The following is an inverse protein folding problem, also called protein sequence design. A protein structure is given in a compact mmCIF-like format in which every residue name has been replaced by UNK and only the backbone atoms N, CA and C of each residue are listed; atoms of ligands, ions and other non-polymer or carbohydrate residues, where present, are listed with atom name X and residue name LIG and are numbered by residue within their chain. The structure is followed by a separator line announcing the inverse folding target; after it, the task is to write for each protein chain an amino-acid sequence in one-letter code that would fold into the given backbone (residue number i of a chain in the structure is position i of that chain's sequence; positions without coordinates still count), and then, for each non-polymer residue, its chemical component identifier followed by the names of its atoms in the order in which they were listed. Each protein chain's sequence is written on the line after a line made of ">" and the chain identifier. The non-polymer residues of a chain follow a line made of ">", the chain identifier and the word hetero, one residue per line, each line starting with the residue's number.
data_IF_415439658300
#
_entry.id   IF_415439658300
#
_cell.length_a   1.000
_cell.length_b   1.000
_cell.length_c   1.000
_cell.angle_alpha   90.00
_cell.angle_beta   90.00
_cell.angle_gamma   90.00
#
_symmetry.space_group_name_H-M   'P 1'
#
loop_
_entity.id
_entity.type
_entity.pdbx_description
1 polymer ?
#
# COMPACT_ATOMS: atom_id res chain seq x y z
N UNK A 1 -10.46 21.44 -7.30
CA UNK A 1 -9.21 20.79 -7.83
C UNK A 1 -7.81 20.04 -7.11
N UNK A 2 -7.53 20.46 -6.04
CA UNK A 2 -6.67 20.46 -5.25
C UNK A 2 -6.54 18.82 -4.85
N UNK A 3 -7.57 18.28 -4.26
CA UNK A 3 -7.92 16.86 -4.00
C UNK A 3 -7.91 15.70 -4.91
N UNK A 4 -7.79 16.18 -6.10
CA UNK A 4 -7.94 14.37 -6.65
C UNK A 4 -6.78 13.48 -6.80
N UNK A 5 -5.79 14.17 -6.45
CA UNK A 5 -4.17 13.06 -6.35
C UNK A 5 -4.32 11.76 -5.69
N UNK A 6 -5.12 12.20 -4.46
CA UNK A 6 -4.79 10.79 -3.56
C UNK A 6 -5.75 9.56 -3.64
N UNK A 7 -6.65 9.45 -4.93
CA UNK A 7 -7.50 8.66 -5.70
C UNK A 7 -6.70 7.58 -6.23
N UNK A 8 -5.87 7.47 -6.59
CA UNK A 8 -5.43 6.63 -7.50
C UNK A 8 -4.58 5.61 -6.83
N UNK A 9 -3.92 5.74 -5.72
CA UNK A 9 -3.52 4.98 -4.61
C UNK A 9 -4.65 3.91 -3.93
N UNK A 10 -5.20 4.87 -3.48
CA UNK A 10 -6.50 4.32 -2.96
C UNK A 10 -7.27 3.21 -4.05
N UNK A 11 -7.57 3.49 -5.26
CA UNK A 11 -7.99 2.70 -6.42
C UNK A 11 -7.55 1.36 -6.70
N UNK A 12 -6.00 1.32 -6.93
CA UNK A 12 -5.28 0.51 -7.34
C UNK A 12 -4.81 -0.49 -5.81
N UNK A 13 -5.17 -0.13 -4.71
CA UNK A 13 -5.31 -0.66 -3.52
C UNK A 13 -6.67 -1.81 -2.73
N UNK A 14 -7.98 -0.83 -3.53
CA UNK A 14 -9.06 -1.14 -3.24
C UNK A 14 -9.43 -2.35 -4.17
N UNK A 15 -8.64 -3.25 -5.05
CA UNK A 15 -9.37 -3.77 -6.49
C UNK A 15 -9.36 -5.47 -6.03
N UNK A 16 -8.70 -6.02 -5.18
CA UNK A 16 -8.33 -7.54 -5.60
C UNK A 16 -8.81 -8.53 -4.83
N UNK A 17 -10.07 -8.66 -4.65
CA UNK A 17 -11.10 -9.93 -3.79
C UNK A 17 -12.65 -10.21 -4.13
N UNK A 18 -12.64 -11.99 -3.63
CA UNK A 18 -13.81 -12.30 -4.28
C UNK A 18 -14.09 -13.53 -2.61
N UNK A 19 -15.10 -14.52 -2.71
CA UNK A 19 -16.62 -14.33 -2.67
C UNK A 19 -17.55 -14.83 -1.02
N UNK A 20 -18.48 -14.80 -1.25
CA UNK A 20 -19.00 -14.89 -0.05
C UNK A 20 -18.99 -15.51 1.26
N UNK A 21 -18.77 -15.40 2.68
CA UNK A 21 -17.96 -16.51 3.84
C UNK A 21 -19.17 -16.17 5.11
N UNK A 22 -19.83 -17.22 5.30
CA UNK A 22 -20.76 -17.14 6.47
C UNK A 22 -20.35 -16.13 7.98
N UNK A 23 -21.10 -15.35 8.54
CA UNK A 23 -20.83 -14.66 9.59
C UNK A 23 -20.14 -15.15 10.37
N UNK A 24 -18.60 -14.92 10.61
CA UNK A 24 -17.78 -15.03 11.79
C UNK A 24 -17.89 -14.26 13.09
N UNK A 25 -17.55 -14.43 14.27
CA UNK A 25 -17.87 -13.52 15.66
C UNK A 25 -16.91 -12.49 15.61
N UNK A 26 -17.37 -11.98 16.21
CA UNK A 26 -16.73 -10.30 16.56
C UNK A 26 -15.32 -10.71 16.92
N UNK A 27 -15.10 -9.53 16.12
CA UNK A 27 -13.05 -9.28 15.56
C UNK A 27 -12.46 -8.30 16.99
N UNK A 28 -11.45 -9.04 17.41
CA UNK A 28 -10.58 -8.01 18.37
C UNK A 28 -10.25 -6.69 17.88
N UNK A 29 -10.91 -5.67 18.52
CA UNK A 29 -10.62 -4.04 17.97
C UNK A 29 -9.28 -3.95 17.88
N UNK A 30 -8.56 -4.85 18.68
CA UNK A 30 -7.24 -4.80 18.62
C UNK A 30 -5.99 -4.24 17.40
N UNK A 31 -6.50 -5.16 16.43
CA UNK A 31 -5.98 -4.83 15.28
C UNK A 31 -5.58 -3.18 14.87
N UNK A 32 -6.95 -2.93 14.93
CA UNK A 32 -7.26 -1.29 14.69
C UNK A 32 -6.19 -0.14 15.69
N UNK A 33 -5.41 -0.73 16.51
CA UNK A 33 -5.00 0.03 17.84
C UNK A 33 -3.84 0.54 17.75
N UNK A 34 -3.60 1.92 17.09
CA UNK A 34 -1.88 2.40 17.04
C UNK A 34 -1.62 2.91 18.16
N UNK A 35 0.02 2.57 18.45
CA UNK A 35 0.45 3.22 19.16
C UNK A 35 0.48 4.70 19.12
N UNK A 36 0.91 5.49 19.89
CA UNK A 36 1.06 7.70 19.99
C UNK A 36 2.50 7.41 19.14
N UNK A 37 2.78 6.97 19.05
CA UNK A 37 4.32 7.54 18.38
C UNK A 37 4.63 7.21 16.96
N UNK A 38 3.66 6.18 16.24
CA UNK A 38 3.90 5.80 14.97
C UNK A 38 3.62 7.20 14.40
N UNK A 39 4.95 7.04 13.45
CA UNK A 39 5.45 7.86 12.16
C UNK A 39 4.38 7.44 11.21
N UNK A 40 4.18 6.09 10.69
CA UNK A 40 3.43 5.61 10.11
C UNK A 40 2.82 4.22 10.62
N UNK A 41 1.57 4.19 9.93
CA UNK A 41 1.09 2.77 10.04
C UNK A 41 0.52 2.40 9.38
N UNK A 42 -0.56 0.88 8.85
CA UNK A 42 -0.54 0.30 7.87
C UNK A 42 -1.78 -0.95 8.97
N UNK A 43 -2.41 -1.21 8.74
CA UNK A 43 -3.34 -2.47 9.14
C UNK A 43 -4.08 -3.14 8.03
N UNK A 44 -4.25 -4.05 8.00
CA UNK A 44 -4.95 -5.01 6.81
C UNK A 44 -5.98 -5.89 7.70
N UNK A 45 -7.23 -6.16 7.27
CA UNK A 45 -8.07 -7.40 8.02
C UNK A 45 -8.43 -8.04 6.58
N UNK A 46 -8.06 -8.64 6.01
CA UNK A 46 -9.23 -9.48 4.82
C UNK A 46 -10.10 -10.29 5.22
N UNK A 47 -10.47 -10.80 6.57
CA UNK A 47 -11.12 -11.98 6.76
C UNK A 47 -12.76 -11.74 6.52
N UNK A 48 -12.97 -10.09 6.41
CA UNK A 48 -14.86 -9.90 5.77
C UNK A 48 -14.48 -9.72 4.17
N UNK A 49 -13.86 -9.93 3.46
CA UNK A 49 -13.27 -10.11 2.32
C UNK A 49 -13.50 -11.23 1.21
N UNK A 50 -13.69 -12.30 1.94
CA UNK A 50 -13.48 -13.88 1.49
C UNK A 50 -12.53 -14.67 1.29
N UNK A 51 -12.34 -15.75 0.33
CA UNK A 51 -11.57 -16.35 0.07
C UNK A 51 -10.39 -15.61 -0.74
N UNK A 52 -10.15 -14.58 -1.02
CA UNK A 52 -9.39 -13.78 -1.51
C UNK A 52 -9.09 -12.82 -1.49
N UNK A 53 -8.97 -12.44 -0.01
CA UNK A 53 -8.48 -11.69 0.86
C UNK A 53 -6.80 -11.83 1.03
N UNK A 54 -6.32 -13.00 0.51
CA UNK A 54 -4.90 -13.88 -0.39
C UNK A 54 -4.50 -12.67 -1.23
N UNK A 55 -4.86 -12.57 -2.36
CA UNK A 55 -4.97 -11.38 -3.45
C UNK A 55 -4.36 -10.24 -2.83
N UNK A 56 -5.63 -9.73 -2.29
CA UNK A 56 -5.26 -8.18 -1.76
C UNK A 56 -4.34 -8.42 -0.36
N UNK A 57 -4.20 -9.10 0.19
CA UNK A 57 -3.36 -9.33 1.13
C UNK A 57 -1.96 -9.45 0.63
N UNK A 58 -1.79 -10.11 -0.39
CA UNK A 58 -0.31 -10.10 -1.36
C UNK A 58 -0.29 -8.57 -1.91
N UNK A 59 -1.09 -8.12 -2.27
CA UNK A 59 -1.26 -6.74 -3.47
C UNK A 59 -0.66 -5.58 -1.88
N UNK A 60 -1.53 -5.40 -1.21
CA UNK A 60 -1.38 -4.23 -0.03
C UNK A 60 -0.11 -4.32 0.88
N UNK A 61 0.38 -5.92 0.73
CA UNK A 61 1.78 -6.39 1.44
C UNK A 61 3.31 -5.83 0.67
N UNK A 62 2.80 -6.65 -0.85
CA UNK A 62 3.57 -6.25 -1.89
C UNK A 62 3.85 -4.40 -1.89
N UNK A 63 2.79 -3.67 -1.71
CA UNK A 63 2.51 -2.14 -1.98
C UNK A 63 3.23 -1.98 -0.68
N UNK A 64 3.54 -2.45 0.82
CA UNK A 64 4.20 -2.06 1.88
C UNK A 64 5.37 -2.18 1.76
N UNK A 65 5.78 -3.67 1.06
CA UNK A 65 7.65 -3.66 1.01
C UNK A 65 7.58 -2.80 -0.17
N UNK A 66 7.15 -2.46 -1.13
CA UNK A 66 7.46 -1.46 -1.90
C UNK A 66 7.75 -0.25 -1.34
N UNK A 67 6.75 0.33 -0.72
CA UNK A 67 7.20 1.63 0.57
C UNK A 67 8.37 1.33 0.42
N UNK A 68 8.48 0.56 2.02
CA UNK A 68 9.93 0.29 2.30
C UNK A 68 11.35 0.36 2.11
N UNK A 69 10.98 -0.35 0.40
CA UNK A 69 11.87 -0.70 -0.06
C UNK A 69 12.97 0.72 -1.30
N UNK A 70 11.82 1.51 -1.41
CA UNK A 70 11.88 2.49 -2.21
C UNK A 70 11.44 4.10 -2.32
N UNK A 71 10.67 4.56 -0.96
CA UNK A 71 10.34 5.58 -0.71
C UNK A 71 11.06 6.17 0.62
N UNK A 72 11.94 5.49 1.14
CA UNK A 72 12.66 5.31 2.21
C UNK A 72 13.80 4.20 1.73
N UNK A 73 14.64 4.47 1.10
CA UNK A 73 15.54 3.28 0.78
C UNK A 73 16.63 3.40 2.19
N UNK A 74 16.43 2.72 3.53
CA UNK A 74 17.27 2.12 4.27
C UNK A 74 18.20 1.33 3.90
N UNK A 75 19.62 2.02 4.10
CA UNK A 75 20.84 1.50 4.25
C UNK A 75 20.54 -0.19 3.72
N UNK A 76 20.86 -1.19 3.16
CA UNK A 76 20.18 -2.79 2.76
C UNK A 76 19.04 -3.53 3.68
N UNK A 77 18.69 -2.36 3.94
CA UNK A 77 16.88 -2.69 4.48
C UNK A 77 16.99 -3.96 5.47
N UNK A 78 16.05 -4.83 5.47
CA UNK A 78 15.96 -5.46 6.01
C UNK A 78 14.95 -7.02 5.13
N UNK A 79 15.64 -8.01 4.44
CA UNK A 79 15.28 -9.42 4.27
C UNK A 79 14.02 -10.10 5.17
N UNK A 80 14.34 -9.88 6.58
CA UNK A 80 12.91 -10.65 7.29
C UNK A 80 11.54 -9.57 7.24
N UNK A 81 11.44 -8.54 7.00
CA UNK A 81 10.33 -7.43 6.79
C UNK A 81 9.64 -8.18 5.32
N UNK A 82 10.56 -8.08 4.34
CA UNK A 82 10.02 -9.06 2.72
C UNK A 82 9.94 -10.41 3.01
N UNK A 83 10.61 -11.38 4.09
CA UNK A 83 9.67 -13.00 3.77
C UNK A 83 8.41 -12.62 4.47
N UNK A 84 8.43 -11.66 5.76
CA UNK A 84 7.05 -11.82 6.46
C UNK A 84 5.90 -11.16 5.27
N UNK A 85 6.04 -10.14 4.81
CA UNK A 85 4.89 -9.82 4.56
C UNK A 85 4.33 -10.30 2.44
N UNK A 86 5.20 -11.85 2.43
CA UNK A 86 4.55 -12.23 1.61
C UNK A 86 3.49 -13.09 1.76
N UNK A 87 2.90 -12.78 0.66
CA UNK A 87 0.89 -13.77 0.96
C UNK A 87 1.52 -15.46 1.46
N UNK A 88 2.37 -16.05 0.87
CA UNK A 88 2.66 -17.65 1.80
C UNK A 88 2.84 -17.17 3.37
N UNK A 89 3.62 -16.16 4.02
CA UNK A 89 4.14 -16.03 5.16
C UNK A 89 3.03 -15.53 6.17
N UNK A 90 2.35 -14.76 5.78
CA UNK A 90 0.50 -13.90 5.93
C UNK A 90 0.03 -15.22 6.00
N UNK A 91 -0.31 -15.92 4.87
CA UNK A 91 -1.76 -16.79 5.08
C UNK A 91 -2.87 -16.14 4.94
N UNK A 92 -4.11 -16.58 5.89
CA UNK A 92 -5.37 -16.36 5.95
C UNK A 92 -5.06 -14.58 7.02
N UNK A 93 -3.80 -14.67 7.72
CA UNK A 93 -3.49 -13.94 8.65
C UNK A 93 -4.11 -12.20 8.36
N UNK A 94 -5.22 -11.14 9.46
CA UNK A 94 -4.86 -10.18 9.82
C UNK A 94 -3.51 -9.87 10.08
N UNK A 95 -2.90 -8.40 9.93
CA UNK A 95 -1.18 -8.12 10.21
C UNK A 95 -1.79 -6.31 10.35
N UNK A 96 -0.58 -5.78 11.17
CA UNK A 96 -0.38 -4.52 10.78
C UNK A 96 1.08 -4.24 10.48
N UNK A 97 1.59 -3.58 9.99
CA UNK A 97 2.76 -2.41 10.18
C UNK A 97 3.17 -1.55 10.71
N UNK A 98 3.43 -0.90 11.71
CA UNK A 98 3.82 0.08 11.94
C UNK A 98 5.31 1.00 12.14
N UNK A 99 5.59 1.89 11.33
CA UNK A 99 6.89 3.10 11.70
C UNK A 99 6.52 4.01 13.13
N UNK A 100 7.43 3.25 13.81
CA UNK A 100 7.39 3.80 15.22
C UNK A 100 8.25 4.88 15.51
N UNK A 101 9.43 5.06 15.05
CA UNK A 101 10.99 5.77 14.81
C UNK A 101 11.23 5.71 13.45
N UNK A 102 11.93 6.75 13.17
CA UNK A 102 13.25 7.02 11.73
C UNK A 102 13.22 8.25 12.30
N UNK A 103 14.96 8.38 12.49
CA UNK A 103 15.43 9.38 12.54
C UNK A 103 17.01 8.84 11.82
N UNK A 104 17.29 9.47 10.76
CA UNK A 104 18.83 9.66 10.06
C UNK A 104 19.08 10.49 8.85
N UNK A 105 20.39 10.08 8.74
CA UNK A 105 21.02 11.68 7.66
C UNK A 105 20.70 10.55 6.22
N UNK A 106 20.36 11.47 4.96
CA UNK A 106 20.57 11.09 3.78
C UNK A 106 22.07 10.99 3.15
N UNK A 107 22.18 10.28 2.89
CA UNK A 107 23.63 10.24 1.41
C UNK A 107 23.09 9.79 0.36
N UNK A 108 23.87 10.89 -0.98
CA UNK A 108 23.72 10.26 -2.07
C UNK A 108 24.99 8.99 -2.43
N UNK A 109 24.44 8.06 -2.85
CA UNK A 109 24.94 6.92 -3.54
C UNK A 109 25.40 6.83 -4.49
N UNK A 110 26.16 7.02 -5.41
CA UNK A 110 26.58 6.78 -6.96
C UNK A 110 26.49 5.27 -7.32
N UNK A 111 25.54 4.97 -7.80
CA UNK A 111 24.97 3.24 -8.68
C UNK A 111 25.87 3.53 -10.06
N UNK A 112 26.90 3.83 -10.37
CA UNK A 112 27.54 4.48 -11.49
C UNK A 112 27.44 5.69 -12.39
N UNK A 113 27.86 5.78 -13.16
CA UNK A 113 28.60 7.28 -13.97
C UNK A 113 26.97 7.96 -13.70
N UNK A 114 26.01 7.75 -13.72
CA UNK A 114 23.91 8.29 -14.10
C UNK A 114 23.20 8.50 -12.86
N UNK A 115 23.68 7.66 -12.27
CA UNK A 115 22.54 7.25 -10.97
C UNK A 115 23.17 7.32 -9.73
N UNK A 116 22.84 8.55 -9.45
CA UNK A 116 22.58 8.38 -7.33
C UNK A 116 21.40 8.07 -7.13
N UNK A 117 21.57 7.74 -6.16
CA UNK A 117 20.11 6.96 -5.16
C UNK A 117 20.86 7.52 -4.07
N UNK A 118 19.43 8.23 -3.45
CA UNK A 118 19.66 8.92 -1.94
C UNK A 118 19.18 8.02 -0.89
N UNK A 119 19.92 7.09 0.07
CA UNK A 119 19.80 6.18 0.94
C UNK A 119 19.88 7.30 2.86
N UNK A 120 19.15 6.90 2.93
CA UNK A 120 18.89 7.04 4.47
C UNK A 120 19.56 5.54 5.35
N UNK A 121 20.60 6.41 5.69
CA UNK A 121 21.22 5.76 7.09
C UNK A 121 20.80 6.04 8.78
N UNK A 122 19.64 5.10 8.96
CA UNK A 122 18.77 5.49 10.13
C UNK A 122 19.77 5.89 11.58
N UNK A 123 20.18 7.23 12.07
CA UNK A 123 20.68 7.08 13.56
C UNK A 123 19.57 6.73 15.05
N UNK A 124 18.32 6.69 14.47
CA UNK A 124 17.09 5.87 14.90
C UNK A 124 16.28 5.13 14.23
N UNK A 125 15.60 3.81 14.48
CA UNK A 125 14.71 2.78 13.66
C UNK A 125 13.73 2.23 15.09
N UNK A 126 12.64 2.02 14.42
CA UNK A 126 11.70 1.62 15.00
C UNK A 126 10.81 0.97 14.20
N UNK A 127 10.11 -0.06 13.87
CA UNK A 127 9.15 -0.44 12.87
C UNK A 127 8.77 -1.70 13.96
N UNK A 128 7.76 -2.22 13.96
CA UNK A 128 6.88 -3.70 13.70
C UNK A 128 5.59 -4.25 12.99
N UNK A 129 6.33 -5.16 12.73
CA UNK A 129 4.88 -6.00 12.08
C UNK A 129 4.34 -6.87 13.36
N UNK A 130 2.98 -6.58 13.37
CA UNK A 130 2.11 -7.63 13.98
C UNK A 130 1.12 -8.69 13.25
N UNK A 131 1.13 -9.77 13.26
CA UNK A 131 0.36 -11.03 12.65
C UNK A 131 -0.57 -11.88 13.34
N UNK A 132 -1.54 -11.48 13.64
CA UNK A 132 -2.85 -11.89 14.17
C UNK A 132 -2.97 -13.29 13.68
N UNK A 133 -2.57 -14.55 14.98
CA UNK A 133 -3.18 -15.84 14.31
C UNK A 133 -3.90 -15.94 14.04
N UNK A 134 -3.89 -16.91 12.73
CA UNK A 134 -5.59 -17.35 12.16
C UNK A 134 -5.65 -18.57 13.44
N UNK A 135 -6.94 -18.86 13.16
CA UNK A 135 -7.29 -20.19 13.57
C UNK A 135 -7.52 -21.13 12.81
N UNK A 136 -6.86 -21.07 11.95
CA UNK A 136 -7.04 -22.41 10.56
C UNK A 136 -5.84 -23.37 10.50
N UNK A 137 -4.66 -22.47 10.65
CA UNK A 137 -3.04 -22.34 9.90
C UNK A 137 -2.26 -22.24 11.40
N UNK A 138 -1.21 -24.01 11.32
CA UNK A 138 -0.02 -23.94 11.69
C UNK A 138 0.75 -23.37 12.80
N UNK A 139 -0.26 -22.43 13.49
CA UNK A 139 0.54 -21.90 14.63
C UNK A 139 1.16 -20.54 14.29
N UNK A 140 2.23 -19.82 14.88
CA UNK A 140 3.88 -19.09 14.35
C UNK A 140 4.40 -19.73 13.74
N UNK A 141 4.39 -20.67 13.55
CA UNK A 141 5.81 -22.06 12.78
C UNK A 141 6.27 -21.13 11.47
N UNK A 142 5.23 -21.12 10.34
CA UNK A 142 5.61 -20.59 9.58
C UNK A 142 5.91 -18.73 9.23
N UNK A 143 5.45 -18.06 10.38
CA UNK A 143 5.94 -16.93 10.35
C UNK A 143 7.79 -17.29 11.04
N UNK A 144 7.85 -17.98 11.92
CA UNK A 144 9.46 -18.20 12.38
C UNK A 144 10.27 -18.61 11.28
N UNK A 145 9.61 -19.33 10.14
CA UNK A 145 10.34 -19.49 9.11
C UNK A 145 10.52 -18.83 8.09
N UNK A 146 9.46 -17.87 8.21
CA UNK A 146 10.25 -16.38 7.44
C UNK A 146 10.89 -15.81 7.73
N UNK A 147 10.95 -15.78 9.12
CA UNK A 147 11.96 -14.86 10.20
C UNK A 147 13.84 -15.98 10.28
N UNK A 148 13.57 -16.59 9.81
CA UNK A 148 14.96 -17.74 9.98
C UNK A 148 15.46 -17.12 8.27
N UNK A 149 14.47 -17.35 7.66
CA UNK A 149 15.08 -17.43 6.40
C UNK A 149 14.99 -16.08 5.79
N UNK A 150 14.41 -14.58 6.35
CA UNK A 150 15.12 -13.57 6.34
C UNK A 150 16.08 -13.47 6.74
N UNK A 151 16.63 -13.64 8.05
CA UNK A 151 17.47 -13.36 8.66
C UNK A 151 18.96 -13.96 8.32
N UNK A 152 18.65 -15.16 7.11
CA UNK A 152 19.91 -15.83 6.57
C UNK A 152 20.32 -15.08 5.28
N UNK A 153 19.03 -14.66 4.90
CA UNK A 153 19.87 -13.45 3.89
C UNK A 153 20.75 -11.92 4.56
N UNK A 154 19.78 -11.75 5.46
CA UNK A 154 20.49 -10.54 6.46
C UNK A 154 21.70 -10.81 6.55
N UNK A 155 22.35 -11.82 6.97
CA UNK A 155 23.50 -12.50 7.74
C UNK A 155 24.19 -11.98 6.15
N UNK A 156 24.05 -12.23 5.05
CA UNK A 156 25.15 -11.65 3.54
C UNK A 156 25.45 -10.43 3.48
N UNK A 157 24.47 -9.28 4.20
CA UNK A 157 24.70 -7.95 4.19
C UNK A 157 25.46 -7.55 5.16
N UNK A 158 25.75 -8.27 6.39
CA UNK A 158 25.85 -8.00 7.57
C UNK A 158 27.60 -8.27 7.25
N UNK A 159 28.24 -7.12 8.39
CA UNK A 159 30.03 -7.43 8.29
C UNK A 159 30.05 -8.14 9.11
N UNK A 160 29.50 -9.02 10.89
CA UNK A 160 29.28 -9.58 11.30
C UNK A 160 28.83 -10.87 11.92
N UNK A 161 29.07 -11.76 12.27
CA UNK A 161 27.64 -12.75 12.47
C UNK A 161 26.78 -12.09 13.28
N UNK A 162 25.61 -12.30 13.05
CA UNK A 162 24.47 -11.58 13.68
C UNK A 162 24.19 -12.82 15.49
N UNK A 163 24.64 -12.11 16.24
CA UNK A 163 24.27 -12.97 17.90
C UNK A 163 22.89 -13.28 18.26
N UNK A 164 22.42 -14.39 18.37
CA UNK A 164 21.31 -14.85 19.03
C UNK A 164 21.32 -14.94 20.25
N UNK A 165 19.96 -14.57 20.46
CA UNK A 165 19.42 -14.48 22.36
C UNK A 165 18.32 -14.90 22.26
N UNK A 166 18.07 -15.38 23.49
CA UNK A 166 16.06 -15.82 24.07
C UNK A 166 16.25 -14.28 24.65
N UNK A 167 14.83 -14.24 24.34
CA UNK A 167 14.09 -12.82 24.56
C UNK A 167 13.27 -12.87 26.05
N UNK A 168 13.01 -12.67 26.44
CA UNK A 168 11.71 -12.44 27.62
C UNK A 168 11.14 -11.10 27.74
N UNK A 169 9.99 -10.32 27.89
CA UNK A 169 9.41 -9.54 28.02
C UNK A 169 8.85 -9.00 29.34
N UNK A 170 8.60 -8.34 29.96
CA UNK A 170 8.13 -7.80 31.37
C UNK A 170 6.38 -8.70 31.53
N UNK A 171 5.88 -8.61 30.19
CA UNK A 171 4.21 -9.13 30.17
C UNK A 171 4.61 -10.92 30.34
N UNK A 172 5.78 -11.66 30.37
CA UNK A 172 6.25 -12.96 30.50
C UNK A 172 6.28 -13.51 29.12
N UNK A 173 5.85 -12.87 27.75
CA UNK A 173 6.17 -13.25 26.46
C UNK A 173 7.19 -13.71 26.53
N UNK A 174 7.61 -14.53 25.15
CA UNK A 174 8.86 -15.40 24.86
C UNK A 174 8.96 -15.01 23.85
N UNK A 175 10.62 -14.94 23.28
CA UNK A 175 10.53 -15.18 21.86
C UNK A 175 12.03 -15.70 21.78
N UNK A 176 12.67 -14.43 20.50
CA UNK A 176 14.06 -13.85 20.14
C UNK A 176 14.58 -13.14 19.87
N UNK A 177 15.79 -12.53 19.56
CA UNK A 177 16.74 -11.72 19.32
C UNK A 177 17.32 -11.91 18.48
N UNK A 178 17.82 -11.57 17.75
CA UNK A 178 19.14 -11.46 16.55
C UNK A 178 19.60 -10.03 16.37
N UNK A 179 20.72 -9.92 16.90
CA UNK A 179 21.27 -8.13 16.93
C UNK A 179 22.32 -8.34 16.31
N UNK A 180 22.60 -7.64 16.08
CA UNK A 180 23.57 -7.07 14.49
C UNK A 180 24.61 -5.96 15.25
N UNK A 181 25.34 -5.48 14.04
CA UNK A 181 26.65 -4.43 14.79
C UNK A 181 25.91 -3.19 14.70
N UNK A 182 25.18 -2.92 13.76
CA UNK A 182 24.29 -1.65 13.24
C UNK A 182 22.85 -1.75 14.24
N UNK A 183 22.96 -1.15 15.31
CA UNK A 183 21.00 -1.06 15.75
C UNK A 183 19.76 -0.95 15.68
N UNK A 184 20.08 -0.26 14.46
CA UNK A 184 19.02 -0.38 13.26
C UNK A 184 18.38 -1.69 12.94
N UNK A 185 19.64 -2.60 12.29
CA UNK A 185 19.56 -3.88 11.83
C UNK A 185 18.92 -5.05 12.95
N UNK A 186 19.09 -4.64 14.47
CA UNK A 186 18.21 -5.73 14.98
C UNK A 186 17.16 -6.39 14.66
N UNK A 187 16.79 -7.44 15.07
CA UNK A 187 15.30 -8.19 14.92
C UNK A 187 14.82 -8.74 15.71
N UNK A 188 14.34 -8.67 16.40
CA UNK A 188 13.65 -9.32 17.69
C UNK A 188 11.83 -9.99 17.02
N UNK A 189 11.69 -10.96 17.84
CA UNK A 189 10.50 -11.69 17.82
C UNK A 189 10.07 -12.05 19.09
N UNK A 190 7.90 -11.84 19.66
CA UNK A 190 7.82 -12.69 20.68
C UNK A 190 6.93 -13.39 20.65
N UNK A 191 6.10 -14.39 20.76
CA UNK A 191 4.69 -14.77 20.68
C UNK A 191 3.81 -14.59 21.59
N UNK A 192 2.81 -14.39 21.24
CA UNK A 192 1.59 -13.74 22.52
C UNK A 192 0.68 -14.29 22.02
N UNK A 193 -0.83 -15.02 22.57
CA UNK A 193 -1.97 -15.20 22.68
C UNK A 193 -2.50 -14.76 21.45
N UNK A 194 -2.40 -14.92 20.08
CA UNK A 194 -3.49 -14.76 19.48
C UNK A 194 -2.56 -13.72 18.12
N UNK A 195 -0.89 -13.74 18.48
CA UNK A 195 -0.54 -12.63 17.42
C UNK A 195 1.18 -12.88 17.77
N UNK A 196 2.02 -13.22 16.40
CA UNK A 196 3.55 -13.10 16.18
C UNK A 196 3.77 -11.88 16.41
N UNK A 197 4.51 -11.11 17.21
CA UNK A 197 4.91 -9.77 17.18
C UNK A 197 6.78 -10.01 16.32
N UNK A 198 6.93 -9.05 15.48
CA UNK A 198 8.25 -9.16 15.32
C UNK A 198 8.78 -7.69 14.99
N UNK A 199 9.39 -7.07 16.07
CA UNK A 199 10.10 -5.84 15.82
C UNK A 199 11.74 -5.73 14.93
N UNK A 200 11.56 -4.35 14.61
CA UNK A 200 12.84 -3.90 14.20
C UNK A 200 13.65 -2.67 14.11
N UNK A 201 14.76 -3.07 14.50
CA UNK A 201 15.72 -1.79 15.40
C UNK A 201 15.66 -2.13 16.96
N UNK A 202 17.11 -1.89 18.04
CA UNK A 202 17.00 -2.50 18.79
C UNK A 202 15.92 -1.59 20.16
N UNK A 203 15.69 -2.31 20.80
CA UNK A 203 14.68 -1.67 21.92
C UNK A 203 12.96 -1.64 21.96
N UNK A 204 12.85 -1.59 20.09
CA UNK A 204 11.75 -1.38 19.59
C UNK A 204 10.82 -2.72 19.92
N UNK A 205 10.86 -3.58 20.47
CA UNK A 205 9.47 -4.53 20.89
C UNK A 205 9.00 -4.48 22.57
N UNK A 206 10.16 -3.38 23.27
CA UNK A 206 9.78 -3.15 24.66
C UNK A 206 9.04 -1.69 24.82
N UNK A 207 9.31 -0.86 23.87
CA UNK A 207 8.94 0.02 23.61
C UNK A 207 7.21 0.25 22.68
N UNK A 208 7.00 -1.33 21.74
CA UNK A 208 5.64 -1.69 21.47
C UNK A 208 4.56 -1.45 22.26
N UNK A 209 4.69 -2.12 23.90
CA UNK A 209 3.79 -2.35 24.04
C UNK A 209 3.13 -1.17 25.27
N UNK A 210 2.31 0.13 24.18
CA UNK A 210 2.21 0.99 24.77
C UNK A 210 0.77 1.67 24.19
N UNK A 211 -0.58 0.50 24.31
CA UNK A 211 -1.20 0.65 23.70
C UNK A 211 -1.87 2.36 24.52
N UNK A 212 -2.44 2.75 23.31
CA UNK A 212 -2.89 4.38 23.83
C UNK A 212 -4.49 4.30 22.60
N UNK A 213 -5.55 5.66 23.46
CA UNK A 213 -5.86 6.08 22.40
C UNK A 213 -5.80 7.41 21.67
N UNK A 214 -4.99 8.19 21.86
CA UNK A 214 -4.14 9.28 22.11
C UNK A 214 -4.01 9.63 20.24
N UNK A 215 -3.01 10.72 20.16
CA UNK A 215 -2.63 10.82 19.04
C UNK A 215 -3.35 11.58 17.95
N UNK A 216 -2.95 11.67 16.70
CA UNK A 216 -3.25 12.60 15.46
C UNK A 216 -4.21 11.22 14.74
N UNK A 217 -3.95 9.81 14.61
CA UNK A 217 -4.26 8.64 14.10
C UNK A 217 -5.76 9.07 14.71
N UNK A 218 -6.10 9.10 15.90
CA UNK A 218 -7.61 9.04 17.07
C UNK A 218 -8.28 9.89 16.61
N UNK A 219 -7.63 11.11 16.15
CA UNK A 219 -8.22 12.54 15.58
C UNK A 219 -9.18 11.96 13.84
N UNK A 220 -8.27 11.30 13.25
CA UNK A 220 -8.87 10.98 11.75
C UNK A 220 -9.84 9.69 12.01
N UNK A 221 -9.68 8.59 13.00
CA UNK A 221 -10.63 8.32 13.26
C UNK A 221 -11.86 8.42 13.58
N UNK A 222 -11.73 9.35 14.39
CA UNK A 222 -13.12 10.02 15.23
C UNK A 222 -14.05 11.09 13.95
N UNK A 223 -13.07 11.18 13.32
CA UNK A 223 -13.50 12.16 12.20
C UNK A 223 -14.60 11.60 10.97
N UNK A 224 -14.22 9.95 11.25
CA UNK A 224 -15.08 8.99 10.08
C UNK A 224 -15.61 8.55 11.15
N UNK A 225 -16.23 8.52 12.32
CA UNK A 225 -16.40 7.57 13.18
C UNK A 225 -18.09 6.64 13.07
N UNK A 226 -18.65 7.79 12.33
CA UNK A 226 -20.23 7.62 12.00
C UNK A 226 -20.18 6.96 10.69
N UNK A 227 -19.16 6.60 10.22
CA UNK A 227 -19.35 6.11 8.39
C UNK A 227 -19.70 4.86 9.45
N UNK A 228 -20.34 4.26 8.40
CA UNK A 228 -20.92 2.77 8.84
C UNK A 228 -19.82 1.77 7.84
N UNK A 229 -20.23 0.56 8.01
CA UNK A 229 -19.34 -0.52 7.63
C UNK A 229 -18.26 -0.87 8.85
N UNK A 230 -17.69 -2.41 8.16
CA UNK A 230 -16.47 -3.09 8.83
C UNK A 230 -15.46 -2.59 8.21
N UNK A 231 -14.21 -2.07 9.52
CA UNK A 231 -12.86 -1.81 8.88
C UNK A 231 -12.22 -3.25 8.18
N UNK A 232 -11.44 -2.80 7.07
CA UNK A 232 -10.73 -3.67 6.58
C UNK A 232 -9.41 -3.60 6.06
N UNK A 233 -9.22 -1.78 5.91
CA UNK A 233 -7.72 -1.09 5.66
C UNK A 233 -8.01 -0.25 6.48
N UNK A 234 -6.99 0.63 6.94
CA UNK A 234 -6.15 1.74 7.80
C UNK A 234 -5.07 1.64 6.95
N UNK A 235 -4.67 3.04 6.63
CA UNK A 235 -3.13 3.52 7.06
C UNK A 235 -3.38 4.81 6.88
N UNK A 236 -2.47 5.26 7.99
CA UNK A 236 -2.04 6.36 7.95
C UNK A 236 -0.48 6.97 8.53
N UNK A 237 -0.38 8.25 8.21
CA UNK A 237 1.01 8.76 7.78
C UNK A 237 1.35 10.01 8.81
N UNK A 238 1.87 10.37 9.72
CA UNK A 238 2.38 11.48 10.03
C UNK A 238 3.59 12.22 9.28
N UNK A 239 3.07 13.12 8.69
CA UNK A 239 4.21 13.84 7.74
C UNK A 239 5.38 15.11 7.85
N UNK A 240 4.87 15.51 9.34
CA UNK A 240 5.53 16.05 10.33
C UNK A 240 6.50 15.51 11.32
N UNK A 241 6.12 13.63 11.38
CA UNK A 241 7.32 12.80 12.31
C UNK A 241 8.49 12.71 11.24
N UNK A 242 7.96 12.22 9.96
CA UNK A 242 8.67 12.09 8.98
C UNK A 242 9.78 13.09 8.32
N UNK A 243 9.13 14.44 8.26
CA UNK A 243 9.72 15.32 8.03
C UNK A 243 11.14 15.96 9.13
N UNK A 244 10.53 15.61 10.58
CA UNK A 244 11.10 15.69 11.71
C UNK A 244 12.56 14.65 11.91
N UNK A 245 12.32 13.46 11.09
CA UNK A 245 13.31 12.05 11.13
C UNK A 245 14.11 12.13 10.06
N UNK A 246 13.59 13.02 8.56
CA UNK A 246 14.88 12.68 7.42
C UNK A 246 14.26 14.13 6.79
N UNK A 247 15.14 15.11 7.63
CA UNK A 247 14.67 16.66 7.03
C UNK A 247 15.35 16.53 5.48
N UNK A 248 16.43 15.99 5.30
CA UNK A 248 17.11 15.76 3.98
C UNK A 248 16.46 15.09 2.58
N UNK A 249 15.44 14.12 3.31
CA UNK A 249 14.40 13.62 2.10
C UNK A 249 13.20 14.82 1.97
N UNK A 250 12.94 15.65 3.01
CA UNK A 250 12.07 16.87 2.62
C UNK A 250 12.58 17.81 1.85
N UNK A 251 14.17 18.05 2.14
CA UNK A 251 14.43 18.95 1.22
C UNK A 251 15.23 18.83 -0.26
N UNK A 252 14.50 18.67 -1.17
CA UNK A 252 14.77 18.64 -2.12
C UNK A 252 14.99 16.82 -2.71
N UNK A 253 14.57 15.60 -1.72
CA UNK A 253 14.37 14.26 -1.24
C UNK A 253 13.87 13.47 -2.10
N UNK A 254 13.59 12.21 -1.99
CA UNK A 254 13.04 11.20 -2.20
C UNK A 254 11.25 11.83 -2.27
N UNK A 255 11.27 11.86 -0.92
CA UNK A 255 9.93 11.92 -0.03
C UNK A 255 9.49 13.52 -0.45
N UNK A 256 9.80 14.71 -0.16
CA UNK A 256 9.76 16.06 -1.25
C UNK A 256 8.71 15.86 -2.80
N UNK A 257 9.88 14.98 -3.38
CA UNK A 257 9.08 14.92 -4.99
C UNK A 257 7.44 14.16 -4.46
N UNK A 258 7.77 13.32 -3.74
CA UNK A 258 6.58 12.00 -3.67
C UNK A 258 5.26 13.03 -2.81
N UNK A 259 5.36 13.77 -1.82
CA UNK A 259 4.72 14.05 -1.08
C UNK A 259 3.77 15.70 -2.14
N UNK A 260 5.43 16.84 -2.88
CA UNK A 260 4.71 17.25 -4.03
C UNK A 260 3.78 16.33 -5.11
N UNK A 261 4.54 15.75 -5.59
CA UNK A 261 3.32 14.14 -6.84
C UNK A 261 2.21 13.99 -6.01
N UNK A 262 1.60 13.68 -4.93
CA UNK A 262 0.61 13.60 -4.41
C UNK A 262 -0.52 14.42 -3.80
N UNK A 263 0.03 16.36 -3.92
CA UNK A 263 -0.11 17.14 -3.31
C UNK A 263 -0.70 17.18 -1.89
N UNK A 264 0.37 16.58 -1.17
CA UNK A 264 0.07 16.17 0.35
C UNK A 264 1.45 17.22 1.25
N UNK A 265 2.21 17.76 0.12
CA UNK A 265 3.32 18.38 0.85
C UNK A 265 3.09 19.68 2.01
N UNK A 266 2.01 20.06 2.32
CA UNK A 266 1.44 21.01 3.12
C UNK A 266 0.85 20.55 4.15
N UNK A 267 0.49 18.87 4.12
CA UNK A 267 0.13 18.08 5.48
C UNK A 267 0.60 18.18 6.29
N UNK A 268 0.04 17.87 7.67
CA UNK A 268 0.89 17.43 8.91
C UNK A 268 0.34 15.91 8.98
N UNK A 269 -0.64 15.27 8.42
CA UNK A 269 -0.92 13.92 8.67
C UNK A 269 -2.14 13.62 7.37
N UNK A 270 -2.26 12.49 7.35
CA UNK A 270 -2.78 11.77 6.02
C UNK A 270 -3.24 10.31 6.23
N UNK A 271 -4.89 10.07 6.76
CA UNK A 271 -5.03 8.43 6.54
C UNK A 271 -6.01 8.46 5.68
N UNK A 272 -5.82 7.08 4.63
CA UNK A 272 -6.78 6.35 4.25
C UNK A 272 -7.88 5.14 4.99
N UNK A 273 -9.13 4.77 4.73
CA UNK A 273 -9.66 4.09 5.65
C UNK A 273 -10.47 3.24 4.64
N UNK A 274 -10.31 2.32 4.82
CA UNK A 274 -11.23 0.76 3.24
C UNK A 274 -12.55 0.51 4.93
N UNK A 275 -13.75 0.68 4.55
CA UNK A 275 -14.46 -0.33 5.25
C UNK A 275 -15.44 -0.78 4.08
N UNK A 276 -16.17 -1.45 4.63
CA UNK A 276 -17.04 -2.98 4.20
C UNK A 276 -18.46 -2.68 4.42
N UNK A 277 -19.23 -2.08 3.58
CA UNK A 277 -20.83 -1.83 3.58
C UNK A 277 -21.46 -2.06 2.98
N UNK A 278 -23.06 -2.41 3.86
CA UNK A 278 -24.09 -3.63 3.34
C UNK A 278 -24.22 -4.97 3.63
N UNK A 279 -25.19 -5.37 3.82
CA UNK A 279 -25.34 -6.49 4.37
C UNK A 279 -24.85 -7.88 3.18
N UNK A 280 -24.38 -8.89 3.08
CA UNK A 280 -24.08 -9.71 2.77
C UNK A 280 -25.60 -10.14 1.65
N UNK A 281 -26.66 -10.08 2.44
CA UNK A 281 -28.04 -10.85 2.01
C UNK A 281 -28.45 -9.71 0.79
N UNK A 282 -27.87 -8.32 0.74
CA UNK A 282 -28.45 -7.38 -0.05
C UNK A 282 -27.13 -7.39 -1.14
N UNK A 283 -26.81 -8.73 -1.70
CA UNK A 283 -25.94 -8.35 -2.99
C UNK A 283 -24.22 -7.92 -2.58
N UNK A 284 -23.42 -7.74 -3.32
CA UNK A 284 -22.02 -7.76 -3.30
C UNK A 284 -22.17 -6.11 -2.29
N UNK A 285 -21.69 -6.54 -0.93
CA UNK A 285 -21.04 -5.75 -0.24
C UNK A 285 -19.67 -4.59 -1.32
N UNK A 286 -20.17 -3.23 -0.42
CA UNK A 286 -19.18 -1.58 -1.13
C UNK A 286 -18.04 -1.96 -0.24
N UNK A 287 -16.94 -1.80 -0.76
CA UNK A 287 -15.38 -1.14 0.13
C UNK A 287 -15.36 0.53 -0.37
N UNK A 288 -15.93 0.96 0.44
CA UNK A 288 -16.01 2.54 0.52
C UNK A 288 -14.61 3.01 0.88
N UNK A 289 -14.07 3.57 0.25
CA UNK A 289 -12.95 4.34 0.24
C UNK A 289 -12.79 5.44 0.76
N UNK A 290 -12.37 5.82 1.94
CA UNK A 290 -12.41 7.67 2.51
C UNK A 290 -11.00 8.21 3.25
N UNK A 291 -10.68 9.11 2.62
CA UNK A 291 -8.98 9.38 3.09
C UNK A 291 -9.64 11.52 4.00
N UNK A 292 -8.63 10.58 4.96
CA UNK A 292 -8.90 12.05 6.30
C UNK A 292 -7.45 12.61 6.09
N UNK A 293 -7.33 14.15 6.27
CA UNK A 293 -5.96 14.26 6.30
C UNK A 293 -6.07 16.13 7.17
N UNK A 294 -4.76 16.55 7.77
CA UNK A 294 -4.80 17.90 8.47
C UNK A 294 -4.24 18.44 7.62
N UNK A 295 -3.92 19.76 7.21
CA UNK A 295 -3.07 20.89 6.80
C UNK A 295 -2.48 21.71 7.56
N UNK A 296 -1.07 21.96 7.28
CA UNK A 296 -0.14 22.86 8.09
C UNK A 296 -1.30 24.53 7.84
N UNK A 297 -1.41 24.65 6.83
CA UNK A 297 -2.31 26.05 6.51
C UNK A 297 -3.58 25.97 7.43
N UNK A 298 -4.01 24.86 8.01
CA UNK A 298 -5.86 25.14 8.71
C UNK A 298 -5.04 25.20 10.39
N UNK A 299 -5.77 25.39 11.53
CA UNK A 299 -5.44 25.02 12.61
C UNK A 299 -5.09 23.87 13.37
N UNK A 300 -4.36 23.21 14.16
CA UNK A 300 -4.46 22.12 15.08
C UNK A 300 -5.51 21.95 15.24
N UNK A 301 -5.82 20.36 15.09
CA UNK A 301 -7.11 19.96 15.26
C UNK A 301 -7.71 19.94 13.87
N UNK A 302 -7.77 20.48 13.07
CA UNK A 302 -8.60 20.57 11.93
C UNK A 302 -8.53 19.48 10.81
N UNK A 303 -9.63 18.76 10.87
CA UNK A 303 -9.41 17.99 9.86
C UNK A 303 -10.64 17.69 8.66
N UNK A 304 -10.20 17.39 7.47
CA UNK A 304 -10.93 17.24 6.38
C UNK A 304 -10.83 15.73 6.09
N UNK A 305 -12.01 15.67 5.30
CA UNK A 305 -12.05 14.45 4.67
C UNK A 305 -13.16 14.04 3.37
N UNK A 306 -12.54 13.40 2.44
CA UNK A 306 -13.33 13.12 1.22
C UNK A 306 -13.27 11.98 0.79
N UNK A 307 -14.83 11.20 0.21
CA UNK A 307 -14.79 9.59 -0.11
C UNK A 307 -13.82 9.48 -1.54
N UNK A 308 -13.34 8.42 -1.66
CA UNK A 308 -12.46 8.07 -2.91
C UNK A 308 -13.31 7.40 -3.84
N UNK A 309 -13.77 6.33 -2.60
CA UNK A 309 -15.32 5.93 -3.31
C UNK A 309 -16.65 6.01 -2.91
N UNK A 310 -17.56 5.07 -3.94
CA UNK A 310 -19.12 5.51 -3.35
C UNK A 310 -18.91 5.07 -2.00
N UNK A 311 -20.21 5.37 -0.90
CA UNK A 311 -20.66 4.77 -0.23
C UNK A 311 -21.93 4.31 0.57
N UNK A 312 -22.72 4.14 -1.17
CA UNK A 312 -23.91 3.67 -0.82
C UNK A 312 -24.06 3.38 -3.04
N UNK A 313 -24.55 2.26 -3.20
CA UNK A 313 -24.49 1.67 -4.83
C UNK A 313 -25.46 2.60 -6.02
N UNK A 314 -24.20 3.14 -6.88
CA UNK A 314 -24.94 4.15 -7.69
C UNK A 314 -25.99 3.56 -8.29
N UNK A 315 -27.58 3.83 -8.40
CA UNK A 315 -28.70 3.70 -8.82
C UNK A 315 -28.43 3.44 -10.64
N UNK A 316 -27.54 4.54 -11.20
CA UNK A 316 -26.98 4.44 -12.55
C UNK A 316 -26.08 3.40 -12.95
N UNK A 317 -25.87 2.94 -12.49
CA UNK A 317 -24.79 1.63 -12.97
C UNK A 317 -25.54 0.04 -12.90
N UNK A 318 -26.89 0.66 -12.78
CA UNK A 318 -28.43 -1.01 -12.99
C UNK A 318 -28.25 -1.80 -11.04
N UNK A 319 -28.37 -3.30 -12.01
CA UNK A 319 -27.99 -4.03 -10.55
C UNK A 319 -27.05 -4.67 -10.27
N UNK A 320 -26.83 -4.13 -8.55
CA UNK A 320 -26.10 -4.66 -7.82
C UNK A 320 -25.45 -5.98 -8.19
N UNK A 321 -24.36 -6.57 -8.22
CA UNK A 321 -23.24 -7.90 -8.87
C UNK A 321 -23.60 -8.39 -7.69
N UNK A 322 -23.84 -10.03 -7.81
CA UNK A 322 -24.17 -10.75 -7.02
C UNK A 322 -22.78 -11.46 -6.28
N UNK A 323 -22.51 -12.05 -4.82
CA UNK A 323 -21.44 -12.44 -4.14
C UNK A 323 -20.13 -12.63 -3.75
N UNK A 324 -19.93 -10.73 -4.47
CA UNK A 324 -19.17 -10.01 -4.82
C UNK A 324 -18.64 -9.00 -3.32
N UNK A 325 -17.57 -8.44 -3.16
CA UNK A 325 -17.65 -6.62 -3.11
C UNK A 325 -17.43 -6.18 -3.98
N UNK A 326 -17.45 -4.58 -3.97
CA UNK A 326 -17.18 -3.96 -5.16
C UNK A 326 -16.73 -2.91 -4.62
N UNK A 327 -15.60 -1.95 -5.43
CA UNK A 327 -15.52 -0.48 -5.50
C UNK A 327 -16.45 0.31 -6.81
N UNK A 328 -17.55 1.13 -6.22
CA UNK A 328 -17.72 1.91 -7.01
C UNK A 328 -17.55 3.26 -7.00
N UNK A 329 -16.74 3.90 -8.40
CA UNK A 329 -16.35 5.39 -8.00
C UNK A 329 -16.01 5.77 -9.58
N UNK A 330 -16.48 7.26 -9.10
CA UNK A 330 -16.30 8.06 -10.84
C UNK A 330 -14.93 8.25 -11.20
N UNK A 331 -14.57 7.46 -12.71
CA UNK A 331 -13.18 7.80 -13.33
C UNK A 331 -13.42 9.05 -13.50
N UNK A 332 -11.92 9.47 -12.87
CA UNK A 332 -10.95 10.59 -14.07
C UNK A 332 -9.59 10.34 -14.27
N UNK A 333 -9.58 9.37 -15.17
CA UNK A 333 -8.23 8.95 -15.66
C UNK A 333 -7.66 10.24 -16.16
N UNK A 334 -7.93 11.26 -16.64
CA UNK A 334 -7.61 12.58 -16.54
C UNK A 334 -6.14 13.00 -15.30
N UNK A 335 -6.61 12.89 -14.27
CA UNK A 335 -6.11 12.98 -12.88
C UNK A 335 -5.24 12.28 -12.11
N UNK A 336 -5.99 10.73 -12.52
CA UNK A 336 -5.47 9.49 -12.16
C UNK A 336 -3.72 8.84 -13.26
N UNK A 337 -3.96 9.38 -14.37
CA UNK A 337 -2.46 9.28 -14.94
C UNK A 337 -1.89 10.42 -15.32
N UNK A 338 -2.24 11.75 -14.55
CA UNK A 338 -1.18 12.39 -14.07
C UNK A 338 -0.74 12.34 -12.72
N UNK A 339 -1.23 11.93 -11.99
CA UNK A 339 -0.99 10.89 -10.76
C UNK A 339 0.30 10.41 -10.96
N UNK A 340 -0.20 9.37 -11.49
CA UNK A 340 0.41 7.88 -11.98
C UNK A 340 2.13 8.60 -12.47
N UNK A 341 2.19 9.23 -13.73
CA UNK A 341 2.97 9.89 -14.17
C UNK A 341 3.98 10.81 -12.86
N UNK A 342 3.40 11.94 -12.28
CA UNK A 342 3.93 12.37 -11.14
C UNK A 342 4.71 11.90 -9.84
N UNK A 343 3.97 10.61 -9.41
CA UNK A 343 4.42 9.54 -8.82
C UNK A 343 5.25 9.37 -9.36
N UNK A 344 5.72 8.49 -10.67
CA UNK A 344 6.64 7.69 -11.43
C UNK A 344 7.92 8.51 -11.39
N UNK A 345 7.58 10.54 -11.87
CA UNK A 345 8.60 11.27 -11.82
C UNK A 345 9.52 11.46 -10.42
N UNK A 346 8.42 11.23 -9.53
CA UNK A 346 8.97 11.54 -8.23
C UNK A 346 10.04 9.77 -7.43
N UNK A 347 9.09 9.13 -8.13
CA UNK A 347 10.40 7.65 -7.97
C UNK A 347 11.15 7.46 -9.00
N UNK A 348 11.28 7.86 -9.75
CA UNK A 348 11.98 7.83 -10.80
C UNK A 348 13.29 8.38 -11.27
N UNK A 349 13.91 8.40 -12.27
CA UNK A 349 15.44 8.92 -13.14
C UNK A 349 15.06 10.62 -13.30
N UNK A 350 15.72 11.43 -13.05
CA UNK A 350 15.37 12.59 -13.30
C UNK A 350 15.59 13.11 -14.68
N UNK A 351 15.97 12.12 -15.22
CA UNK A 351 15.70 12.65 -17.25
C UNK A 351 14.16 12.43 -17.47
N UNK A 352 13.10 11.80 -16.76
CA UNK A 352 12.00 11.46 -17.06
C UNK A 352 11.50 12.55 -17.36
N UNK A 353 11.38 13.49 -17.11
CA UNK A 353 10.88 14.77 -17.57
C UNK A 353 10.95 14.73 -18.91
N UNK A 354 11.95 14.54 -19.48
CA UNK A 354 11.99 14.91 -20.95
C UNK A 354 11.48 13.73 -21.99
N UNK A 355 11.56 12.84 -20.95
CA UNK A 355 10.74 11.46 -21.60
C UNK A 355 9.29 11.67 -21.50
N UNK A 356 9.09 12.14 -20.25
CA UNK A 356 7.40 12.24 -20.13
C UNK A 356 6.83 13.52 -20.96
N UNK A 357 7.23 14.38 -21.04
CA UNK A 357 6.76 15.51 -22.64
C UNK A 357 6.77 15.09 -24.04
N UNK A 358 8.01 14.42 -24.36
CA UNK A 358 7.48 13.04 -25.50
C UNK A 358 6.67 12.61 -25.38
N UNK A 359 6.24 11.69 -24.02
CA UNK A 359 5.37 10.52 -24.13
C UNK A 359 3.90 11.08 -24.21
N UNK A 360 3.58 12.30 -23.49
CA UNK A 360 2.32 13.02 -23.30
C UNK A 360 2.41 13.35 -24.66
N UNK A 361 3.06 14.19 -25.22
CA UNK A 361 2.83 14.24 -27.09
C UNK A 361 2.47 13.52 -27.72
N UNK A 362 3.34 12.15 -27.72
CA UNK A 362 2.84 10.95 -28.47
C UNK A 362 1.34 10.36 -28.15
N UNK A 363 0.66 10.23 -26.91
CA UNK A 363 -0.11 9.81 -25.97
C UNK A 363 -1.51 10.16 -26.47
N UNK A 364 -1.23 11.92 -26.17
CA UNK A 364 -2.20 12.95 -25.80
C UNK A 364 -3.31 12.56 -27.33
N UNK A 365 -3.34 12.29 -28.74
CA UNK A 365 -4.08 12.14 -29.45
C UNK A 365 -5.09 11.40 -29.18
N UNK A 366 -4.43 9.84 -28.44
CA UNK A 366 -5.30 8.85 -28.15
C UNK A 366 -6.29 8.99 -27.10
N UNK A 367 -5.54 9.75 -25.98
CA UNK A 367 -6.19 10.06 -25.19
C UNK A 367 -7.58 11.19 -25.04
N UNK A 368 -7.38 12.27 -26.10
CA UNK A 368 -8.33 12.87 -26.68
C UNK A 368 -9.71 11.94 -27.13
N UNK A 369 -9.22 10.29 -27.46
CA UNK A 369 -10.32 9.82 -27.80
C UNK A 369 -11.10 9.13 -26.97
N UNK A 370 -10.30 8.64 -25.66
CA UNK A 370 -10.47 7.97 -25.22
C UNK A 370 -11.41 8.52 -24.04
N UNK A 371 -10.85 9.91 -23.37
CA UNK A 371 -11.38 10.34 -22.39
C UNK A 371 -12.84 10.62 -22.34
N UNK A 372 -12.98 10.92 -23.60
CA UNK A 372 -14.95 11.18 -23.53
C UNK A 372 -15.37 9.92 -23.71
N UNK A 373 -15.00 8.82 -24.30
CA UNK A 373 -15.70 7.85 -24.50
C UNK A 373 -15.95 6.95 -22.95
N UNK A 374 -15.16 7.15 -21.83
CA UNK A 374 -15.21 6.65 -20.69
C UNK A 374 -16.37 7.51 -19.88
N UNK A 375 -17.47 6.26 -19.54
CA UNK A 375 -18.44 6.33 -18.90
C UNK A 375 -17.92 6.80 -17.06
N UNK A 376 -19.56 7.23 -16.66
CA UNK A 376 -19.21 8.05 -15.43
C UNK A 376 -19.02 7.41 -14.43
N UNK A 377 -18.93 5.98 -14.56
CA UNK A 377 -18.66 4.93 -13.70
C UNK A 377 -17.82 3.69 -14.15
N UNK A 378 -16.25 3.83 -13.12
CA UNK A 378 -15.01 2.79 -12.72
C UNK A 378 -16.27 1.52 -11.37
N UNK A 379 -16.45 0.59 -11.96
CA UNK A 379 -16.42 -0.56 -10.74
C UNK A 379 -15.43 -1.51 -11.00
N UNK A 380 -14.89 -1.30 -9.61
CA UNK A 380 -13.12 -2.09 -9.18
C UNK A 380 -14.21 -3.60 -8.47
N UNK A 381 -14.12 -4.99 -9.09
CA UNK A 381 -14.44 -6.22 -8.52
C UNK A 381 -13.19 -6.90 -7.97
N UNK A 382 -13.52 -8.46 -7.67
CA UNK A 382 -12.69 -9.01 -7.13
C UNK A 382 -11.38 -9.36 -8.31
N UNK A 383 -10.68 -9.92 -7.94
CA UNK A 383 -9.63 -10.25 -8.48
C UNK A 383 -8.66 -9.21 -8.79
N UNK A 384 -8.69 -8.27 -8.62
CA UNK A 384 -8.20 -7.44 -9.68
C UNK A 384 -8.58 -6.52 -10.92
N UNK A 385 -10.07 -7.22 -11.20
CA UNK A 385 -11.01 -6.94 -12.51
C UNK A 385 -11.49 -5.44 -12.25
N UNK A 386 -11.18 -4.34 -13.00
CA UNK A 386 -10.90 -3.05 -13.30
C UNK A 386 -12.41 -3.01 -14.20
N UNK A 387 -13.72 -2.60 -14.15
CA UNK A 387 -14.31 -2.64 -15.01
C UNK A 387 -14.85 -1.09 -15.36
N UNK A 388 -14.64 -0.78 -16.54
CA UNK A 388 -14.80 1.12 -16.62
C UNK A 388 -15.75 0.73 -17.71
N UNK A 389 -17.04 1.23 -18.03
CA UNK A 389 -17.86 1.35 -18.86
C UNK A 389 -17.25 2.11 -20.04
N UNK A 390 -17.54 2.05 -21.16
CA UNK A 390 -17.16 2.95 -21.97
C UNK A 390 -18.22 3.36 -22.95
N UNK A 391 -18.02 4.35 -23.12
CA UNK A 391 -19.73 4.85 -24.25
C UNK A 391 -19.47 4.23 -26.06
N UNK A 392 -20.14 3.45 -26.45
CA UNK A 392 -19.68 2.87 -27.81
C UNK A 392 -19.67 4.19 -28.78
N UNK A 393 -18.55 3.88 -29.77
CA UNK A 393 -19.24 5.14 -30.50
C UNK A 393 -19.69 4.64 -31.97
N UNK A 394 -20.29 5.56 -32.69
CA UNK A 394 -20.66 5.55 -33.60
C UNK A 394 -19.00 4.98 -34.76
N UNK A 395 -19.52 3.53 -34.91
CA UNK A 395 -18.20 3.05 -35.10
C UNK A 395 -17.28 2.33 -33.92
N UNK A 396 -17.42 0.81 -33.59
CA UNK A 396 -17.01 0.29 -32.30
C UNK A 396 -15.21 -0.04 -32.62
N UNK A 397 -14.54 -0.20 -33.93
CA UNK A 397 -13.11 -0.49 -34.03
C UNK A 397 -12.09 0.19 -33.66
N UNK A 398 -12.37 1.35 -33.26
CA UNK A 398 -11.55 2.19 -33.05
C UNK A 398 -11.14 2.40 -31.58
N UNK A 399 -11.77 1.69 -30.18
CA UNK A 399 -11.25 2.17 -29.00
C UNK A 399 -9.75 0.82 -28.62
N UNK A 400 -10.30 -0.39 -29.37
CA UNK A 400 -9.04 -1.09 -29.20
C UNK A 400 -7.58 -0.46 -29.58
N UNK A 401 -7.73 -0.06 -30.50
CA UNK A 401 -6.54 0.09 -31.50
C UNK A 401 -5.87 1.63 -30.79
N UNK A 402 -6.98 2.51 -30.40
CA UNK A 402 -6.67 3.77 -29.20
C UNK A 402 -6.26 3.36 -28.06
N UNK A 403 -6.54 2.31 -27.63
CA UNK A 403 -6.08 1.73 -25.82
C UNK A 403 -4.48 1.12 -26.41
N UNK A 404 -4.53 0.66 -27.34
CA UNK A 404 -3.27 -0.12 -27.54
C UNK A 404 -2.25 0.91 -28.09
N UNK A 405 -2.82 2.25 -28.73
CA UNK A 405 -1.79 3.32 -29.02
C UNK A 405 -1.26 3.45 -28.00
N UNK A 406 -2.58 4.11 -26.62
CA UNK A 406 -1.59 4.28 -25.26
C UNK A 406 -0.19 3.73 -24.78
N UNK A 407 -0.75 2.06 -24.47
CA UNK A 407 -0.16 1.33 -23.96
C UNK A 407 1.56 0.92 -24.68
N UNK A 408 0.99 0.63 -25.93
CA UNK A 408 2.57 0.52 -27.26
C UNK A 408 3.61 1.71 -26.84
N UNK A 409 2.68 3.18 -26.46
CA UNK A 409 3.70 3.98 -25.94
C UNK A 409 4.05 4.23 -25.09
N UNK A 410 3.29 3.74 -23.94
CA UNK A 410 4.12 3.65 -22.72
C UNK A 410 5.36 3.00 -22.29
N UNK A 411 5.47 2.12 -23.63
CA UNK A 411 6.61 1.38 -23.29
C UNK A 411 8.05 1.12 -24.01
N UNK A 412 8.70 2.15 -25.00
CA UNK A 412 9.68 2.24 -25.58
C UNK A 412 11.00 2.27 -24.23
N UNK A 413 10.87 2.96 -23.52
CA UNK A 413 11.43 3.38 -22.76
C UNK A 413 12.11 2.32 -21.24
N UNK A 414 10.32 1.43 -20.77
CA UNK A 414 10.69 0.46 -19.52
C UNK A 414 11.17 -1.17 -20.35
N UNK A 415 10.77 -1.00 -21.75
CA UNK A 415 11.83 -2.04 -22.25
C UNK A 415 13.27 -2.19 -22.47
N UNK A 416 13.59 -0.98 -22.70
CA UNK A 416 15.29 -0.58 -23.02
C UNK A 416 16.27 0.04 -21.67
N UNK A 417 15.78 -0.55 -20.55
CA UNK A 417 16.99 -0.39 -19.50
C UNK A 417 16.78 -1.62 -18.33
N UNK A 418 17.96 -2.12 -18.06
CA UNK A 418 17.80 -3.14 -16.42
C UNK A 418 16.93 -2.53 -15.37
N UNK A 419 16.11 -1.68 -15.28
CA UNK A 419 15.27 -1.06 -14.59
C UNK A 419 13.68 -0.73 -15.53
N UNK A 420 12.85 -1.69 -15.91
CA UNK A 420 11.55 -1.24 -15.39
C UNK A 420 11.37 -1.83 -14.32
N UNK A 421 10.02 -0.87 -14.34
CA UNK A 421 9.58 -1.70 -13.25
C UNK A 421 8.69 -2.54 -13.75
N UNK A 422 9.12 -3.87 -13.68
CA UNK A 422 8.84 -4.75 -13.64
C UNK A 422 8.54 -5.44 -12.75
N UNK A 423 7.17 -5.75 -11.51
CA UNK A 423 6.33 -5.94 -10.77
C UNK A 423 6.93 -7.45 -10.52
N UNK A 424 8.07 -7.57 -10.47
CA UNK A 424 9.03 -9.03 -10.11
C UNK A 424 8.69 -8.89 -8.73
N UNK A 425 7.51 -9.81 -8.11
CA UNK A 425 7.62 -10.41 -6.94
C UNK A 425 9.16 -11.58 -7.41
N UNK A 426 10.15 -11.62 -6.49
CA UNK A 426 10.77 -12.53 -6.78
C UNK A 426 10.46 -13.60 -5.68
N UNK A 427 9.70 -14.79 -6.30
CA UNK A 427 9.90 -15.79 -6.28
C UNK A 427 8.32 -16.37 -5.21
N UNK A 428 7.25 -16.32 -5.78
CA UNK A 428 7.00 -17.83 -5.39
C UNK A 428 5.51 -18.04 -6.36
N UNK A 429 5.41 -18.55 -7.99
CA UNK A 429 4.40 -19.32 -8.12
C UNK A 429 3.06 -18.83 -8.89
N UNK A 430 2.53 -17.61 -8.77
CA UNK A 430 1.87 -16.92 -9.18
C UNK A 430 1.78 -15.87 -9.64
N UNK A 431 2.23 -15.40 -10.63
CA UNK A 431 3.13 -13.95 -11.29
C UNK A 431 2.10 -13.23 -12.21
N UNK A 432 1.55 -12.38 -11.56
CA UNK A 432 0.75 -11.91 -12.80
C UNK A 432 1.58 -11.24 -13.86
N UNK A 433 1.59 -11.90 -14.74
CA UNK A 433 2.05 -11.74 -15.96
C UNK A 433 1.64 -10.38 -16.68
N UNK A 434 1.54 -9.72 -16.63
CA UNK A 434 0.37 -8.45 -16.93
C UNK A 434 -0.93 -8.11 -16.91
N UNK A 435 -0.97 -6.87 -17.17
CA UNK A 435 -2.46 -6.57 -17.21
C UNK A 435 -3.20 -6.82 -18.80
N UNK A 436 -4.08 -7.28 -18.23
CA UNK A 436 -4.31 -7.48 -19.58
C UNK A 436 -6.14 -7.00 -19.86
N UNK A 437 -5.70 -6.08 -21.18
CA UNK A 437 -7.10 -5.50 -21.57
C UNK A 437 -7.73 -6.09 -21.77
N UNK A 438 -9.40 -6.12 -22.12
CA UNK A 438 -10.28 -6.84 -22.95
C UNK A 438 -11.82 -5.58 -22.94
N UNK A 439 -11.70 -5.58 -24.48
CA UNK A 439 -13.41 -5.04 -24.92
C UNK A 439 -14.14 -5.87 -25.07
N UNK A 440 -15.42 -5.78 -24.45
CA UNK A 440 -16.18 -6.38 -24.56
C UNK A 440 -17.65 -5.14 -25.04
N UNK A 441 -18.29 -5.34 -26.06
CA UNK A 441 -19.15 -4.63 -26.41
C UNK A 441 -19.23 -2.75 -25.95
N UNK A 442 -19.36 -2.90 -24.36
CA UNK A 442 -19.66 -1.28 -23.81
C UNK A 442 -18.96 -0.88 -22.61
N UNK A 443 -17.70 -2.14 -22.60
CA UNK A 443 -17.30 -2.20 -21.07
C UNK A 443 -15.94 -2.51 -21.23
N UNK A 444 -14.64 -2.05 -21.04
CA UNK A 444 -13.18 -1.94 -20.80
C UNK A 444 -12.75 -2.23 -19.46
N UNK A 445 -12.94 -4.08 -19.36
CA UNK A 445 -11.99 -4.71 -18.54
C UNK A 445 -10.76 -4.60 -18.36
N UNK A 446 -10.06 -4.72 -17.20
CA UNK A 446 -8.30 -4.64 -17.11
C UNK A 446 -8.13 -5.29 -16.27
N UNK A 447 -7.83 -6.86 -16.54
CA UNK A 447 -7.29 -7.83 -15.53
C UNK A 447 -5.57 -7.89 -15.04
N UNK A 448 -5.67 -8.33 -14.10
CA UNK A 448 -4.27 -8.93 -13.55
C UNK A 448 -4.12 -10.17 -13.94
N UNK A 449 -3.51 -10.76 -15.36
CA UNK A 449 -3.46 -12.33 -15.52
C UNK A 449 -2.52 -12.93 -14.77
N UNK A 450 -2.72 -14.24 -13.41
CA UNK A 450 -1.65 -14.85 -13.09
C UNK A 450 -0.95 -15.53 -14.35
N UNK A 451 0.33 -16.54 -13.75
CA UNK A 451 1.09 -17.39 -14.52
C UNK A 451 0.41 -18.51 -15.23
#
# INVERSE_FOLDING_TARGET
>A
MIRMALWTFGAVLAAALVRPVVAQPPKPDMIWAVPDSSVAYIAFDGTSLGAEANRARALVAAAVRGLVSNVVMVENGSAVANELLRARALGSAPWRACLLELEGESKDIKRGPRLSERIVRPSKFGAVIEVFASRDEGGHDRLLAAIEAGLTRDSSLDRSPRQRTALRLGDGATGGLSSADEPWRDVAWVSRPGSLIVAFGRGTIEKYPGRSRGGAWGEHRRAISDARGTSVLEAFVDLNALRRGVPDEFDGGGLDRLVHAWRIANDRAVMLHGRLIGAPEAGARMLSLRTTWSSRAEAPGTLRAAAISESTWPEAIGDRPKDAWVVALRPDAGAWLNFGLDTYQALGPTEFESVRTRWERRVAPFLERILPRIGDWMLVKPGLEVGIAVRPAAGNDRLDADLRGVFTNLLPTVRSGRRGWELVEPTAEQELQGLVWRLDSDTLFATWEPK
#
